data_IF_534805508714
#
_entry.id   IF_534805508714
#
_cell.length_a   1.000
_cell.length_b   1.000
_cell.length_c   1.000
_cell.angle_alpha   90.00
_cell.angle_beta   90.00
_cell.angle_gamma   90.00
#
_symmetry.space_group_name_H-M   'P 1'
#
loop_
_entity.id
_entity.type
_entity.pdbx_description
1 polymer ?
#
# COMPACT_ATOMS: atom_id res chain seq x y z
N UNK A 1 -0.15 -67.13 15.39
CA UNK A 1 0.40 -65.79 15.78
C UNK A 1 -0.67 -65.17 14.51
N UNK A 2 -1.10 -64.07 15.08
CA UNK A 2 -1.95 -63.54 14.55
C UNK A 2 -1.44 -62.08 14.35
N UNK A 3 -0.85 -61.56 13.04
CA UNK A 3 -0.06 -60.45 12.48
C UNK A 3 -1.14 -59.50 12.60
N UNK A 4 -0.49 -58.88 13.24
CA UNK A 4 -1.39 -57.50 13.54
C UNK A 4 -0.40 -56.44 12.16
N UNK A 5 -1.24 -56.02 10.73
CA UNK A 5 -0.84 -55.22 10.09
C UNK A 5 -1.13 -53.89 10.72
N UNK A 6 -0.02 -53.00 11.18
CA UNK A 6 -0.53 -51.49 11.37
C UNK A 6 -0.53 -51.16 9.74
N UNK A 7 -2.13 -51.40 9.46
CA UNK A 7 -2.50 -49.96 8.49
C UNK A 7 -1.51 -48.70 8.56
N UNK A 8 -0.87 -48.55 7.85
CA UNK A 8 -0.03 -46.96 7.91
C UNK A 8 -1.47 -45.40 7.76
N UNK A 9 -1.34 -44.80 8.76
CA UNK A 9 -2.11 -43.73 8.97
C UNK A 9 -2.06 -42.84 7.55
N UNK A 10 -3.25 -42.73 7.05
CA UNK A 10 -3.57 -41.95 5.97
C UNK A 10 -3.64 -40.34 6.13
N UNK A 11 -3.62 -39.49 5.43
CA UNK A 11 -4.18 -38.11 5.95
C UNK A 11 -5.56 -37.88 5.70
N UNK A 12 -6.14 -37.23 6.44
CA UNK A 12 -7.25 -36.89 6.54
C UNK A 12 -8.02 -35.56 6.41
N UNK A 13 -7.18 -34.81 6.38
CA UNK A 13 -7.23 -33.25 6.08
C UNK A 13 -5.84 -32.22 6.15
N UNK A 14 -6.60 -31.16 5.84
CA UNK A 14 -5.51 -30.38 5.15
C UNK A 14 -5.28 -28.88 5.92
N UNK A 15 -4.73 -28.11 6.38
CA UNK A 15 -4.89 -26.85 6.78
C UNK A 15 -3.81 -25.99 7.02
N UNK A 16 -3.74 -24.52 6.14
CA UNK A 16 -2.64 -24.05 5.95
C UNK A 16 -2.87 -22.98 7.14
N UNK A 17 -1.63 -22.51 7.05
CA UNK A 17 -0.72 -22.36 8.79
C UNK A 17 -0.20 -20.81 8.23
N UNK A 18 0.10 -19.77 8.26
CA UNK A 18 -0.90 -19.13 9.42
C UNK A 18 -2.10 -18.85 8.71
N UNK A 19 -3.97 -18.99 8.78
CA UNK A 19 -4.32 -18.53 8.57
C UNK A 19 -4.99 -17.31 8.06
N UNK A 20 -5.55 -16.99 7.07
CA UNK A 20 -6.05 -15.64 6.58
C UNK A 20 -4.38 -14.58 6.14
N UNK A 21 -3.37 -15.15 5.99
CA UNK A 21 -2.25 -14.47 5.99
C UNK A 21 -2.49 -13.09 5.41
N UNK A 22 -2.05 -11.81 6.09
CA UNK A 22 -1.86 -10.50 5.35
C UNK A 22 -0.32 -10.20 5.73
N UNK A 23 0.01 -9.86 4.33
CA UNK A 23 1.53 -9.06 4.13
C UNK A 23 1.56 -7.71 3.48
N UNK A 24 2.76 -7.12 4.06
CA UNK A 24 3.06 -5.56 3.21
C UNK A 24 3.40 -6.52 1.50
N UNK A 25 3.10 -5.15 0.89
CA UNK A 25 3.67 -5.28 -0.66
C UNK A 25 4.83 -5.34 -0.60
N UNK A 26 5.49 -6.67 -1.40
CA UNK A 26 6.90 -6.80 -1.51
C UNK A 26 7.63 -7.22 -0.55
N UNK A 27 6.89 -7.65 0.46
CA UNK A 27 7.54 -8.63 1.73
C UNK A 27 6.76 -9.79 1.43
N UNK A 28 7.82 -11.22 2.24
CA UNK A 28 6.92 -12.82 2.26
C UNK A 28 6.92 -13.16 3.34
N UNK A 29 6.43 -14.14 3.40
CA UNK A 29 5.90 -14.79 4.26
C UNK A 29 5.72 -16.69 3.92
N UNK A 30 6.17 -17.11 5.32
CA UNK A 30 6.32 -18.66 5.56
C UNK A 30 4.87 -19.00 5.63
N UNK A 31 4.37 -19.69 4.88
CA UNK A 31 2.80 -20.61 4.76
C UNK A 31 3.50 -22.37 5.55
N UNK A 32 2.76 -22.92 6.25
CA UNK A 32 2.67 -24.19 6.22
C UNK A 32 1.37 -24.70 5.94
N UNK A 33 1.87 -26.07 5.38
CA UNK A 33 0.67 -26.61 5.46
C UNK A 33 0.75 -27.88 6.64
N UNK A 34 -0.39 -28.38 7.71
CA UNK A 34 -0.26 -29.42 8.59
C UNK A 34 -1.15 -30.16 7.71
N UNK A 35 -1.08 -31.48 7.98
CA UNK A 35 -1.36 -32.76 7.56
C UNK A 35 -2.13 -33.44 8.75
N UNK A 36 -3.25 -33.28 9.16
CA UNK A 36 -4.07 -34.47 10.31
C UNK A 36 -4.18 -35.91 8.95
N UNK A 37 -3.87 -37.08 10.28
CA UNK A 37 -3.82 -38.11 9.80
C UNK A 37 -4.90 -38.69 10.60
N UNK A 38 -5.15 -39.87 9.55
CA UNK A 38 -6.41 -40.86 10.25
C UNK A 38 -6.35 -41.10 12.12
N UNK A 39 -5.20 -41.70 12.12
CA UNK A 39 -4.38 -41.72 13.80
C UNK A 39 -4.68 -40.41 14.87
N UNK A 40 -4.67 -39.35 14.04
CA UNK A 40 -5.04 -38.35 14.96
C UNK A 40 -3.75 -37.14 14.99
N UNK A 41 -2.48 -37.95 14.36
CA UNK A 41 -1.22 -36.64 14.20
C UNK A 41 -1.37 -35.96 13.42
N UNK A 42 -0.15 -34.94 13.45
CA UNK A 42 -0.54 -33.80 12.23
C UNK A 42 0.92 -33.58 12.14
N UNK A 43 1.53 -33.89 11.33
CA UNK A 43 2.27 -33.40 10.19
C UNK A 43 2.71 -32.16 9.13
N UNK A 44 3.71 -31.70 9.37
CA UNK A 44 4.03 -30.84 8.50
C UNK A 44 4.29 -31.38 7.01
N UNK A 45 3.41 -30.96 6.29
CA UNK A 45 3.44 -31.46 4.89
C UNK A 45 3.56 -30.47 3.63
N UNK A 46 3.95 -29.44 4.23
CA UNK A 46 4.58 -28.18 2.96
C UNK A 46 5.08 -28.24 1.57
N UNK A 47 6.16 -29.02 1.68
CA UNK A 47 6.74 -29.55 0.76
C UNK A 47 6.45 -30.70 -0.13
N UNK A 48 4.78 -31.47 0.31
CA UNK A 48 4.69 -32.16 -0.53
C UNK A 48 3.33 -31.74 -1.14
N UNK A 49 2.55 -30.73 -0.76
CA UNK A 49 1.31 -29.97 -1.26
C UNK A 49 1.93 -29.18 -3.03
N UNK A 50 0.78 -29.33 -3.72
CA UNK A 50 0.90 -28.67 -4.61
C UNK A 50 0.55 -27.25 -4.35
N UNK A 51 1.02 -26.29 -4.77
CA UNK A 51 0.29 -24.69 -4.24
C UNK A 51 -0.46 -24.48 -6.00
N UNK A 52 -1.42 -23.62 -5.76
CA UNK A 52 -2.00 -23.14 -6.50
C UNK A 52 -2.47 -21.60 -6.09
N UNK A 53 -2.28 -20.61 -7.01
CA UNK A 53 -2.90 -18.99 -6.29
C UNK A 53 -3.66 -18.33 -8.09
N UNK A 54 -5.29 -18.20 -7.38
CA UNK A 54 -6.04 -17.79 -8.08
C UNK A 54 -5.31 -16.70 -9.37
N UNK A 55 -5.12 -15.43 -8.46
CA UNK A 55 -4.24 -14.12 -8.85
C UNK A 55 -3.45 -13.94 -8.48
N UNK A 56 -2.25 -14.86 -9.45
CA UNK A 56 -0.69 -14.37 -9.40
C UNK A 56 -0.33 -13.32 -9.38
N UNK A 57 -0.79 -12.15 -9.87
CA UNK A 57 -0.22 -11.06 -10.49
C UNK A 57 -0.36 -10.07 -8.57
N UNK A 58 -1.22 -10.88 -7.76
CA UNK A 58 -1.48 -10.01 -6.20
C UNK A 58 -0.65 -10.95 -5.20
N UNK A 59 -0.43 -12.31 -5.58
CA UNK A 59 0.84 -12.59 -4.41
C UNK A 59 0.94 -14.18 -5.32
N UNK A 60 2.41 -14.75 -5.22
CA UNK A 60 3.30 -15.58 -5.50
C UNK A 60 3.19 -16.52 -4.65
N UNK A 61 3.28 -18.25 -4.61
CA UNK A 61 3.98 -19.26 -3.69
C UNK A 61 5.03 -20.12 -4.15
N UNK A 62 5.66 -20.20 -3.67
CA UNK A 62 6.78 -21.16 -4.13
C UNK A 62 6.41 -22.64 -3.40
N UNK A 63 7.05 -23.27 -3.97
CA UNK A 63 6.65 -25.16 -3.77
C UNK A 63 7.31 -25.31 -2.39
N UNK A 64 8.08 -24.39 -1.40
CA UNK A 64 8.66 -24.62 0.37
C UNK A 64 7.39 -23.40 0.53
N UNK A 65 6.33 -23.16 0.27
CA UNK A 65 5.21 -22.35 0.59
C UNK A 65 5.50 -20.96 1.07
N UNK A 66 7.09 -20.34 0.22
CA UNK A 66 7.13 -19.05 0.67
C UNK A 66 6.40 -18.10 -0.19
N UNK A 67 5.56 -17.52 0.54
CA UNK A 67 4.42 -16.34 0.20
C UNK A 67 4.70 -14.87 -0.47
N UNK A 68 4.97 -14.16 -1.42
CA UNK A 68 5.25 -12.82 -1.63
C UNK A 68 4.44 -11.76 -2.46
N UNK A 69 3.79 -10.72 -1.71
CA UNK A 69 2.80 -10.24 -1.88
C UNK A 69 3.58 -9.23 -3.02
N UNK A 70 2.88 -9.40 -4.54
CA UNK A 70 3.14 -8.71 -5.54
C UNK A 70 2.33 -7.24 -5.77
N UNK A 71 1.41 -7.40 -5.50
CA UNK A 71 0.39 -6.14 -5.72
C UNK A 71 -0.85 -5.97 -4.23
N UNK A 72 -0.84 -5.16 -4.30
CA UNK A 72 -2.24 -4.55 -3.04
C UNK A 72 -3.50 -5.24 -3.95
N UNK A 73 -4.49 -6.11 -2.55
CA UNK A 73 -5.67 -6.60 -2.63
C UNK A 73 -5.65 -8.45 -2.17
N UNK A 74 -6.25 -9.02 -2.53
CA UNK A 74 -6.62 -10.64 -1.78
C UNK A 74 -6.79 -11.23 -3.08
N UNK A 75 -6.45 -12.61 -2.69
CA UNK A 75 -6.23 -13.57 -3.96
C UNK A 75 -6.91 -14.93 -3.09
N UNK A 76 -7.57 -15.71 -3.45
CA UNK A 76 -7.54 -17.37 -2.67
C UNK A 76 -6.35 -18.44 -3.29
N UNK A 77 -5.71 -18.65 -2.53
CA UNK A 77 -4.96 -20.27 -2.07
C UNK A 77 -5.15 -21.38 -1.94
N UNK A 78 -4.76 -22.27 -2.87
CA UNK A 78 -5.22 -23.48 -2.30
C UNK A 78 -3.58 -24.69 -2.35
N UNK A 79 -4.09 -25.14 -1.48
CA UNK A 79 -2.81 -26.54 -1.34
C UNK A 79 -3.44 -28.14 -1.24
N UNK A 80 -3.06 -28.77 -2.06
CA UNK A 80 -3.40 -29.71 -2.62
C UNK A 80 -2.36 -31.24 -2.74
N UNK A 81 -2.66 -32.27 -1.80
CA UNK A 81 -2.28 -33.84 -1.66
C UNK A 81 -2.98 -34.67 -1.36
N UNK A 82 -2.65 -35.42 -2.71
CA UNK A 82 -3.60 -36.73 -2.60
C UNK A 82 -5.23 -36.68 -2.35
N UNK A 83 -5.34 -35.64 -3.73
CA UNK A 83 -6.63 -35.03 -3.70
C UNK A 83 -7.38 -34.41 -2.64
N UNK A 84 -6.80 -34.59 -1.65
CA UNK A 84 -7.20 -33.26 -0.58
C UNK A 84 -7.06 -31.85 -0.75
N UNK A 85 -7.98 -31.16 -0.83
CA UNK A 85 -7.39 -29.70 -1.08
C UNK A 85 -7.73 -29.24 0.02
N UNK A 86 -6.81 -28.23 0.63
CA UNK A 86 -7.35 -27.06 1.67
C UNK A 86 -7.19 -25.68 1.03
N UNK A 87 -8.10 -24.32 1.16
CA UNK A 87 -7.89 -23.11 0.87
C UNK A 87 -7.87 -22.35 1.66
N UNK A 88 -7.04 -21.18 1.87
CA UNK A 88 -7.19 -20.18 2.29
C UNK A 88 -7.38 -18.74 1.24
N UNK A 89 -7.35 -17.19 1.97
CA UNK A 89 -7.22 -15.94 1.11
C UNK A 89 -5.90 -15.34 1.60
N UNK A 90 -5.56 -14.99 0.82
CA UNK A 90 -3.91 -14.12 1.10
C UNK A 90 -4.15 -12.72 0.82
N UNK A 91 -4.30 -11.88 1.67
CA UNK A 91 -4.52 -10.10 1.27
C UNK A 91 -2.99 -9.56 1.69
N UNK A 92 -3.02 -8.77 0.68
CA UNK A 92 -1.35 -7.59 0.11
C UNK A 92 -2.14 -6.59 0.71
N UNK A 93 -1.47 -5.79 1.88
CA UNK A 93 -1.51 -4.28 1.97
C UNK A 93 -0.46 -3.48 1.99
N UNK A 94 -1.03 -2.13 2.16
CA UNK A 94 0.06 -1.44 1.19
C UNK A 94 1.36 -1.17 2.22
N UNK A 95 2.12 -0.24 1.95
CA UNK A 95 3.47 -0.53 2.90
C UNK A 95 3.08 0.43 4.12
N UNK A 96 2.35 1.60 3.97
CA UNK A 96 2.01 2.53 4.99
C UNK A 96 0.41 2.32 5.26
N UNK A 97 -0.05 2.88 6.71
CA UNK A 97 -1.37 3.48 7.12
C UNK A 97 -1.95 4.36 6.79
N UNK A 98 -3.10 4.72 6.12
CA UNK A 98 -2.99 6.09 6.39
C UNK A 98 -4.96 6.69 7.30
N UNK A 99 -4.98 7.52 8.12
CA UNK A 99 -5.89 8.02 9.17
C UNK A 99 -6.62 8.91 8.68
N UNK A 100 -7.87 9.53 8.47
CA UNK A 100 -7.77 11.36 7.89
C UNK A 100 -8.45 11.31 9.63
N UNK A 101 -8.16 12.69 10.08
CA UNK A 101 -8.84 13.72 11.26
C UNK A 101 -9.47 14.66 10.90
N UNK A 102 -10.75 14.87 10.59
CA UNK A 102 -11.89 15.57 9.98
C UNK A 102 -11.58 16.88 11.41
N UNK A 103 -11.57 17.97 11.40
CA UNK A 103 -11.50 18.93 12.76
C UNK A 103 -13.04 19.51 12.14
N UNK A 104 -13.95 19.49 13.18
CA UNK A 104 -15.39 19.92 13.81
C UNK A 104 -14.93 21.05 13.49
N UNK A 105 -15.84 22.05 12.88
CA UNK A 105 -15.54 23.65 12.80
C UNK A 105 -14.52 24.46 12.71
N UNK A 106 -14.09 24.60 11.16
CA UNK A 106 -12.99 25.59 11.03
C UNK A 106 -11.83 25.68 11.30
N UNK A 107 -11.33 24.52 11.97
CA UNK A 107 -10.19 24.12 11.93
C UNK A 107 -9.35 23.04 10.74
N UNK A 108 -8.44 22.86 10.18
CA UNK A 108 -7.51 22.80 9.73
C UNK A 108 -7.39 21.36 9.78
N UNK A 109 -8.49 20.23 8.40
CA UNK A 109 -8.60 18.96 9.00
C UNK A 109 -7.17 18.31 8.12
N UNK A 110 -6.20 16.71 9.20
CA UNK A 110 -5.50 16.46 9.26
C UNK A 110 -5.30 15.00 8.43
N UNK A 111 -4.20 14.87 7.91
CA UNK A 111 -3.71 13.52 7.36
C UNK A 111 -2.58 12.59 8.07
N UNK A 112 -2.73 11.77 9.06
CA UNK A 112 -1.47 10.95 9.67
C UNK A 112 -1.28 9.69 8.68
N UNK A 113 -0.02 9.73 8.15
CA UNK A 113 0.44 7.95 7.58
C UNK A 113 1.30 7.79 8.11
N UNK A 114 1.34 6.79 8.68
CA UNK A 114 2.09 5.62 9.60
C UNK A 114 3.06 4.74 9.14
N UNK A 115 4.46 4.60 9.10
CA UNK A 115 5.15 3.64 8.59
C UNK A 115 5.18 2.57 9.84
N UNK A 116 4.18 1.31 10.06
CA UNK A 116 4.56 0.62 11.13
C UNK A 116 5.16 -0.61 11.49
N UNK A 117 6.23 -0.19 10.42
CA UNK A 117 8.11 -0.77 10.45
C UNK A 117 7.98 -2.39 10.15
N UNK A 118 7.04 -2.82 9.39
CA UNK A 118 6.74 -4.21 9.11
C UNK A 118 7.82 -4.32 8.00
N UNK A 119 8.78 -3.96 7.50
CA UNK A 119 9.80 -3.56 6.51
C UNK A 119 11.72 -3.03 7.27
N UNK A 120 11.13 -3.57 8.51
CA UNK A 120 12.49 -1.74 9.12
C UNK A 120 13.29 -1.38 8.57
N UNK A 121 12.51 -0.45 7.87
CA UNK A 121 12.80 0.68 6.47
C UNK A 121 11.89 2.19 6.97
N UNK A 122 12.53 3.07 6.58
CA UNK A 122 11.89 4.15 5.69
C UNK A 122 11.04 4.03 4.62
N UNK A 123 10.07 4.80 4.52
CA UNK A 123 9.02 4.67 3.42
C UNK A 123 8.84 6.07 2.79
N UNK A 124 8.71 6.14 2.06
CA UNK A 124 8.12 7.20 1.18
C UNK A 124 6.64 7.43 1.08
N UNK A 125 6.35 8.52 1.12
CA UNK A 125 4.51 8.80 0.94
C UNK A 125 4.91 9.79 0.01
N UNK A 126 3.98 9.14 -0.99
CA UNK A 126 4.12 10.21 -2.64
C UNK A 126 2.85 10.65 -3.08
N UNK A 127 2.23 11.83 -2.28
CA UNK A 127 0.68 12.68 -2.63
C UNK A 127 1.07 13.34 -3.51
N UNK A 128 -0.21 13.35 -4.82
CA UNK A 128 -0.75 13.73 -5.68
C UNK A 128 -2.00 14.33 -5.06
N UNK A 129 -2.60 15.33 -5.36
CA UNK A 129 -3.51 16.36 -4.85
C UNK A 129 -3.64 16.59 -6.40
N UNK A 130 -5.30 16.52 -6.74
CA UNK A 130 -6.30 16.63 -7.93
C UNK A 130 -7.20 17.72 -7.55
N UNK A 131 -7.12 18.69 -8.16
CA UNK A 131 -8.59 20.06 -8.46
C UNK A 131 -9.71 19.12 -8.59
N UNK A 132 -10.96 20.01 -8.30
CA UNK A 132 -12.37 19.67 -8.93
C UNK A 132 -12.34 19.28 -10.42
N UNK A 133 -11.39 20.06 -11.06
CA UNK A 133 -11.27 19.93 -12.34
C UNK A 133 -10.51 18.09 -13.25
N UNK A 134 -10.17 17.70 -11.91
CA UNK A 134 -8.91 16.15 -12.17
C UNK A 134 -7.69 16.57 -12.62
N UNK A 135 -7.58 17.74 -12.63
CA UNK A 135 -6.24 18.48 -12.96
C UNK A 135 -4.93 18.07 -11.54
N UNK A 136 -4.34 17.68 -11.52
CA UNK A 136 -2.95 17.81 -10.65
C UNK A 136 -2.74 18.89 -10.22
N UNK A 137 -2.91 19.32 -8.99
CA UNK A 137 -2.53 21.26 -8.33
C UNK A 137 -1.47 20.72 -7.56
N UNK A 138 -1.13 19.80 -6.74
CA UNK A 138 0.36 19.66 -6.09
C UNK A 138 0.29 18.38 -5.59
N UNK A 139 2.31 17.92 -5.66
CA UNK A 139 2.62 16.68 -5.74
C UNK A 139 3.96 16.94 -4.93
N UNK A 140 4.17 15.68 -3.95
CA UNK A 140 5.28 15.73 -3.10
C UNK A 140 5.57 14.83 -2.61
N UNK A 141 6.68 13.94 -1.96
CA UNK A 141 7.66 13.05 -2.01
C UNK A 141 7.91 13.19 -0.65
N UNK A 142 7.38 12.51 0.97
CA UNK A 142 7.58 12.39 2.05
C UNK A 142 8.18 11.82 2.96
N UNK A 143 9.72 11.55 3.62
CA UNK A 143 10.32 10.24 3.79
C UNK A 143 9.15 10.14 5.02
N UNK A 144 9.33 9.15 5.74
CA UNK A 144 8.51 8.65 6.96
C UNK A 144 9.72 7.75 7.59
N UNK A 145 10.27 8.11 8.25
CA UNK A 145 10.96 6.87 9.37
C UNK A 145 10.90 5.67 9.40
N UNK A 146 11.69 4.61 9.98
CA UNK A 146 10.93 3.40 10.40
C UNK A 146 10.03 3.96 11.52
N UNK A 147 9.42 3.26 11.86
CA UNK A 147 8.21 3.69 12.89
C UNK A 147 7.99 5.08 12.80
N UNK A 148 7.46 5.38 12.09
CA UNK A 148 7.19 6.88 12.12
C UNK A 148 6.10 7.09 11.69
N UNK A 149 5.88 8.26 12.15
CA UNK A 149 4.21 9.22 12.18
C UNK A 149 4.22 10.27 11.09
N UNK A 150 4.11 10.23 10.23
CA UNK A 150 3.68 11.79 9.30
C UNK A 150 2.33 12.60 9.49
N UNK A 151 2.15 13.94 9.95
CA UNK A 151 0.77 14.62 9.73
C UNK A 151 1.07 15.55 9.02
N UNK A 152 -0.14 15.49 8.07
CA UNK A 152 0.29 16.55 6.99
C UNK A 152 -1.41 17.75 7.26
N UNK A 153 -1.56 18.66 7.14
CA UNK A 153 -2.46 19.76 7.43
C UNK A 153 -2.84 19.56 6.04
N UNK A 154 -3.82 19.36 5.60
CA UNK A 154 -4.69 19.61 4.49
C UNK A 154 -4.56 21.06 4.00
N UNK A 155 -4.58 22.65 4.81
CA UNK A 155 -4.54 23.83 4.31
C UNK A 155 -3.03 24.31 4.35
N UNK A 156 -2.33 23.73 5.26
CA UNK A 156 -0.79 24.35 4.94
C UNK A 156 0.17 23.32 4.45
N UNK A 157 -0.21 22.14 4.01
CA UNK A 157 0.78 21.07 3.72
C UNK A 157 0.34 20.68 2.13
N UNK A 158 -1.15 20.77 2.34
CA UNK A 158 -1.48 19.46 0.95
C UNK A 158 -1.99 20.72 -0.19
N UNK A 159 -2.64 22.17 -0.10
CA UNK A 159 -3.24 23.02 -0.61
C UNK A 159 -2.33 24.32 -0.62
N UNK A 160 -1.45 24.48 0.15
CA UNK A 160 -0.53 25.97 0.60
C UNK A 160 -0.22 26.13 -0.65
N UNK A 161 0.00 25.52 -2.09
CA UNK A 161 1.24 26.15 -3.00
C UNK A 161 0.33 25.40 -4.30
N UNK A 162 -0.51 25.69 -4.81
CA UNK A 162 -0.91 24.72 -5.96
C UNK A 162 -0.58 25.70 -7.17
N UNK A 163 -0.64 25.12 -8.35
CA UNK A 163 0.40 24.92 -9.53
C UNK A 163 -0.45 26.11 -10.08
N UNK A 164 -1.87 27.02 -10.22
CA UNK A 164 -2.02 27.57 -10.69
C UNK A 164 -2.07 28.94 -9.72
N UNK A 165 -2.15 28.86 -8.15
CA UNK A 165 -1.95 29.92 -7.76
C UNK A 165 -3.32 29.82 -7.15
N UNK A 166 -4.36 29.47 -7.17
CA UNK A 166 -5.49 29.57 -6.17
C UNK A 166 -6.05 28.07 -5.53
N UNK A 167 -6.20 28.53 -4.45
CA UNK A 167 -6.40 27.08 -3.57
C UNK A 167 -8.07 26.44 -3.97
N UNK A 168 -7.86 25.43 -3.87
CA UNK A 168 -8.68 24.15 -4.46
C UNK A 168 -9.66 24.19 -3.29
N UNK A 169 -11.05 24.20 -3.65
CA UNK A 169 -11.99 24.06 -2.24
C UNK A 169 -12.72 22.93 -2.25
N UNK A 170 -11.90 22.30 -3.27
CA UNK A 170 -12.64 20.78 -3.65
C UNK A 170 -11.64 19.47 -4.50
N UNK A 171 -11.21 18.73 -4.10
CA UNK A 171 -10.60 17.64 -5.34
C UNK A 171 -10.34 16.11 -4.76
N UNK A 172 -9.55 15.32 -5.10
CA UNK A 172 -8.87 14.46 -4.85
C UNK A 172 -7.58 14.35 -4.59
N UNK A 173 -7.13 13.06 -3.41
CA UNK A 173 -5.84 12.80 -3.32
C UNK A 173 -5.70 11.43 -3.61
N UNK A 174 -4.33 11.11 -4.06
CA UNK A 174 -3.69 10.08 -4.10
C UNK A 174 -2.35 10.17 -3.07
N UNK A 175 -2.40 9.07 -2.60
CA UNK A 175 -1.34 8.87 -2.02
C UNK A 175 -0.63 7.70 -2.32
N UNK A 176 0.61 6.97 -2.79
CA UNK A 176 1.27 5.54 -3.08
C UNK A 176 2.60 5.87 -1.90
N UNK A 177 2.87 4.38 -1.63
CA UNK A 177 3.48 4.02 -0.60
C UNK A 177 4.72 3.41 -1.50
N UNK A 178 5.99 4.16 -1.38
CA UNK A 178 7.30 3.78 -2.15
C UNK A 178 8.35 3.19 -0.85
N UNK A 179 9.35 2.18 -1.71
CA UNK A 179 10.38 2.37 -0.77
C UNK A 179 11.51 3.50 -0.68
N UNK A 180 12.20 3.67 0.58
CA UNK A 180 13.04 4.89 0.57
C UNK A 180 14.14 4.45 -0.50
N UNK A 181 14.18 5.66 -1.59
CA UNK A 181 15.49 5.54 -2.66
C UNK A 181 16.85 5.52 -1.57
N UNK A 182 17.68 4.84 -2.40
CA UNK A 182 19.12 5.07 -2.07
C UNK A 182 19.90 6.41 -1.61
N UNK A 183 18.76 7.30 -2.49
CA UNK A 183 19.51 8.95 -1.87
C UNK A 183 18.64 9.79 -0.78
N UNK A 184 17.86 8.47 0.01
CA UNK A 184 17.40 8.87 1.27
C UNK A 184 16.00 10.34 0.82
N UNK A 185 16.10 10.34 -0.61
CA UNK A 185 15.28 11.56 -0.76
C UNK A 185 14.16 11.08 -1.77
N UNK A 186 12.60 11.24 -0.99
CA UNK A 186 11.41 10.65 -2.00
C UNK A 186 11.12 11.72 -2.64
N UNK A 187 10.93 11.30 -4.33
CA UNK A 187 10.33 12.30 -4.96
C UNK A 187 9.16 11.72 -5.89
N UNK A 188 8.14 12.02 -5.98
CA UNK A 188 6.59 12.04 -6.33
C UNK A 188 7.10 11.77 -7.70
N UNK A 189 7.93 12.10 -8.78
CA UNK A 189 8.18 12.05 -9.83
C UNK A 189 9.07 10.83 -10.21
N UNK A 190 9.20 9.91 -9.44
CA UNK A 190 10.42 8.78 -9.26
C UNK A 190 9.97 7.74 -8.46
N UNK A 191 8.47 7.21 -8.44
CA UNK A 191 7.70 5.97 -8.00
C UNK A 191 8.62 4.20 -8.04
N UNK A 192 9.53 4.17 -6.72
CA UNK A 192 10.23 3.06 -7.17
C UNK A 192 9.66 2.26 -5.76
N UNK A 193 9.80 0.58 -6.13
CA UNK A 193 9.31 -0.22 -7.18
C UNK A 193 7.77 0.00 -7.14
N UNK A 194 7.15 0.71 -7.38
CA UNK A 194 5.41 0.06 -7.60
C UNK A 194 4.74 0.14 -6.28
N UNK A 195 4.36 1.16 -5.83
CA UNK A 195 3.53 1.51 -4.66
C UNK A 195 2.48 1.14 -4.94
N UNK A 196 1.22 1.15 -3.46
CA UNK A 196 -0.42 1.00 -3.35
C UNK A 196 -0.32 2.12 -3.98
N UNK A 197 -1.72 2.48 -4.93
CA UNK A 197 -2.91 3.44 -4.41
C UNK A 197 -3.39 3.42 -3.57
N UNK A 198 -3.29 4.31 -2.27
CA UNK A 198 -4.68 4.90 -1.22
C UNK A 198 -5.32 5.93 -2.62
N UNK A 199 -6.53 5.73 -2.86
CA UNK A 199 -7.36 6.41 -3.40
C UNK A 199 -8.10 7.04 -2.21
N UNK A 200 -8.03 8.31 -2.52
CA UNK A 200 -9.33 8.79 -1.66
C UNK A 200 -9.93 9.88 -2.29
N UNK A 201 -11.42 10.14 -1.77
CA UNK A 201 -12.41 11.06 -2.20
C UNK A 201 -12.70 11.72 -1.26
N UNK A 202 -12.65 13.30 -1.01
CA UNK A 202 -13.40 14.07 -0.17
C UNK A 202 -14.03 14.92 -1.43
N UNK A 203 -15.73 14.36 -1.32
CA UNK A 203 -16.89 15.76 -0.99
C UNK A 203 -16.44 16.50 0.36
N UNK A 204 -15.89 17.64 0.17
CA UNK A 204 -16.01 18.86 1.36
C UNK A 204 -17.36 19.34 1.39
N UNK A 205 -17.90 19.07 2.49
CA UNK A 205 -19.23 19.71 2.87
C UNK A 205 -19.33 21.22 2.78
N UNK A 206 -19.79 21.67 1.78
CA UNK A 206 -20.45 23.28 1.49
C UNK A 206 -20.69 23.27 2.69
N UNK A 207 -19.91 24.70 3.77
CA UNK A 207 -20.25 25.96 4.45
C UNK A 207 -21.93 25.45 4.92
N UNK A 208 -22.37 25.17 5.77
CA UNK A 208 -24.10 24.79 6.62
C UNK A 208 -24.15 23.34 6.60
N UNK A 209 -23.86 22.24 6.17
CA UNK A 209 -24.35 21.08 6.48
C UNK A 209 -23.12 20.46 7.16
N UNK A 210 -23.69 19.83 8.75
CA UNK A 210 -22.76 19.21 9.76
C UNK A 210 -22.94 17.72 9.22
N UNK A 211 -22.52 17.33 8.15
CA UNK A 211 -22.52 16.06 7.90
C UNK A 211 -21.27 16.01 6.53
N UNK A 212 -19.79 15.65 6.98
CA UNK A 212 -18.63 15.21 6.01
C UNK A 212 -18.97 13.99 5.76
N UNK A 213 -19.85 13.07 4.71
CA UNK A 213 -19.92 11.52 4.39
C UNK A 213 -18.61 11.21 3.77
N UNK A 214 -17.31 11.01 4.72
CA UNK A 214 -15.93 10.62 4.23
C UNK A 214 -16.14 8.97 4.00
N UNK A 215 -15.57 8.79 3.10
CA UNK A 215 -15.64 7.00 2.13
C UNK A 215 -14.43 7.14 2.99
N UNK A 216 -14.26 6.04 3.52
CA UNK A 216 -12.72 5.29 4.00
C UNK A 216 -12.27 5.01 3.30
N UNK A 217 -10.72 4.74 3.52
CA UNK A 217 -9.77 4.83 2.26
C UNK A 217 -9.85 3.35 1.39
N UNK A 218 -9.71 3.38 0.32
CA UNK A 218 -9.94 2.36 -0.31
C UNK A 218 -8.86 2.18 -1.48
N UNK A 219 -8.13 1.15 -0.84
CA UNK A 219 -5.87 0.23 -1.46
C UNK A 219 -7.00 0.12 -2.44
N UNK A 220 -6.36 0.72 -3.89
CA UNK A 220 -6.37 0.07 -5.27
C UNK A 220 -4.98 -0.30 -6.06
N UNK A 221 -4.49 -1.39 -6.56
CA UNK A 221 -3.18 -1.63 -7.01
C UNK A 221 -3.08 -0.23 -8.25
N UNK A 222 -1.63 -0.07 -7.85
CA UNK A 222 -1.30 1.14 -8.88
C UNK A 222 -0.64 0.38 -10.07
N UNK A 223 -1.59 0.67 -11.05
CA UNK A 223 -0.76 0.00 -12.69
C UNK A 223 0.39 0.88 -12.63
N UNK A 224 0.62 0.05 -13.81
CA UNK A 224 1.73 0.85 -14.19
C UNK A 224 1.63 2.10 -15.35
N UNK A 225 0.63 2.25 -16.29
CA UNK A 225 0.29 3.05 -16.69
C UNK A 225 -0.12 3.91 -15.84
N UNK A 226 -1.01 4.30 -14.72
CA UNK A 226 -1.14 5.15 -13.94
C UNK A 226 0.00 5.82 -12.82
N UNK A 227 1.13 5.00 -12.57
CA UNK A 227 2.39 5.10 -12.14
C UNK A 227 2.87 5.81 -12.61
N UNK A 228 2.79 5.63 -14.16
CA UNK A 228 4.11 6.79 -15.15
C UNK A 228 2.82 8.01 -15.15
N UNK A 229 1.60 7.97 -15.06
CA UNK A 229 0.94 9.46 -15.42
C UNK A 229 1.15 10.18 -14.31
N UNK A 230 0.93 9.63 -13.04
CA UNK A 230 1.32 10.20 -11.62
C UNK A 230 2.85 10.85 -11.79
N UNK A 231 3.81 10.12 -12.21
CA UNK A 231 5.19 10.77 -11.96
C UNK A 231 5.43 11.62 -13.41
N UNK A 232 5.15 11.42 -14.65
CA UNK A 232 4.77 12.44 -15.47
C UNK A 232 4.19 14.01 -15.16
N UNK A 233 2.90 14.08 -14.80
CA UNK A 233 2.52 15.07 -14.12
C UNK A 233 3.37 15.81 -13.21
N UNK A 234 3.59 15.18 -12.00
CA UNK A 234 4.37 15.45 -11.12
C UNK A 234 5.89 16.05 -11.33
N UNK A 235 6.67 15.36 -12.13
CA UNK A 235 7.54 15.90 -13.10
C UNK A 235 7.65 17.35 -13.80
N UNK A 236 6.41 17.45 -14.47
CA UNK A 236 5.84 18.63 -15.23
C UNK A 236 5.97 19.89 -14.23
N UNK A 237 5.18 19.44 -13.00
CA UNK A 237 5.18 20.95 -11.93
C UNK A 237 6.78 20.80 -11.21
N UNK A 238 7.65 20.06 -11.44
CA UNK A 238 8.52 20.25 -10.88
C UNK A 238 9.45 20.95 -11.74
N UNK A 239 9.39 21.15 -13.05
CA UNK A 239 10.22 21.63 -13.80
C UNK A 239 9.73 22.87 -14.50
N UNK A 240 8.35 23.08 -14.76
CA UNK A 240 7.86 24.54 -15.27
C UNK A 240 6.38 25.02 -13.91
N UNK A 241 6.50 24.33 -12.84
CA UNK A 241 5.65 24.89 -11.99
C UNK A 241 6.45 26.25 -11.17
N UNK A 242 7.82 26.59 -11.87
CA UNK A 242 8.66 27.53 -10.92
C UNK A 242 8.04 27.83 -9.66
N UNK A 243 8.33 26.47 -8.70
CA UNK A 243 8.62 26.56 -7.46
C UNK A 243 6.54 26.33 -6.65
N UNK A 244 5.61 26.51 -8.28
CA UNK A 244 4.04 26.07 -7.48
C UNK A 244 3.83 24.79 -7.65
N UNK A 245 3.01 24.51 -7.42
CA UNK A 245 2.38 23.35 -7.53
C UNK A 245 3.48 21.57 -6.30
N UNK A 246 3.90 22.28 -5.53
CA UNK A 246 4.54 21.76 -4.82
C UNK A 246 4.06 21.67 -3.22
N UNK A 247 3.61 20.10 -2.59
CA UNK A 247 3.18 20.25 -1.12
C UNK A 247 4.11 19.95 -0.14
N UNK A 248 4.01 20.37 0.68
CA UNK A 248 4.70 20.26 2.19
C UNK A 248 4.95 18.80 2.78
N UNK A 249 5.60 18.80 3.78
CA UNK A 249 5.70 17.50 3.92
C UNK A 249 5.62 17.55 6.02
N UNK A 250 4.84 18.31 6.28
CA UNK A 250 4.85 18.72 7.98
C UNK A 250 5.38 20.03 8.03
N UNK A 251 5.37 20.99 7.56
CA UNK A 251 5.92 22.39 7.57
C UNK A 251 7.57 22.17 7.20
N UNK A 252 8.08 20.94 6.36
CA UNK A 252 9.21 20.77 5.85
C UNK A 252 9.04 20.95 4.22
N UNK A 253 9.80 21.09 3.51
CA UNK A 253 9.68 21.97 2.07
C UNK A 253 9.76 20.82 1.46
N UNK A 254 9.24 20.04 0.42
CA UNK A 254 9.07 18.50 -0.33
C UNK A 254 10.62 18.41 -0.66
N UNK A 255 11.14 17.21 -1.08
CA UNK A 255 12.61 17.19 -1.17
C UNK A 255 12.59 16.83 -3.12
N UNK A 256 12.68 18.34 -3.47
CA UNK A 256 12.41 18.28 -4.65
C UNK A 256 14.19 18.09 -5.43
N UNK A 257 14.71 17.50 -6.12
CA UNK A 257 15.94 17.21 -6.76
C UNK A 257 15.99 18.34 -7.86
N UNK A 258 15.12 19.22 -7.99
CA UNK A 258 15.40 20.40 -8.83
C UNK A 258 16.38 21.60 -7.83
N UNK A 259 17.64 21.18 -8.06
CA UNK A 259 18.48 22.28 -8.16
C UNK A 259 18.27 23.64 -9.22
N UNK A 260 17.89 24.67 -8.44
CA UNK A 260 17.43 25.92 -8.94
C UNK A 260 18.80 25.83 -10.29
N UNK A 261 17.94 25.71 -11.35
CA UNK A 261 18.47 26.28 -12.26
C UNK A 261 18.60 28.35 -12.47
N UNK A 262 18.84 28.36 -11.76
CA UNK A 262 19.06 30.20 -11.92
C UNK A 262 20.27 30.15 -13.10
N UNK A 263 19.58 30.41 -14.35
CA UNK A 263 20.14 31.01 -15.51
C UNK A 263 20.29 32.11 -15.32
N UNK A 264 21.45 32.45 -15.22
CA UNK A 264 22.04 33.81 -15.74
C UNK A 264 22.09 34.44 -17.03
#
# INVERSE_FOLDING_TARGET
MQGFSVSGAAISSLSIVPAAPTLPLGTSMQLKVNGTFTDGSIHDVTQQVAWNVNAPAVASISGGGLATGLQVGSTGIVASLNNIDTSDTITVQPLFTVAYFDAVSGVDSTIRITNPATTEQSLCAMVYVFDQDQQMSECCGCLISDNGLLTLSLNKDLLSNPLTGVQSKSGTMMLVSASEPASGLCNASTITPAGAVLAWSTHLPQSGTTSSSEVPFSSAPLTSTLSAALQAQCAFIQQLGSGQGLCSCGGSKPNTSVSALKNR
#
